data_IF_994796989134
#
_entry.id   IF_994796989134
#
_cell.length_a   1.000
_cell.length_b   1.000
_cell.length_c   1.000
_cell.angle_alpha   90.00
_cell.angle_beta   90.00
_cell.angle_gamma   90.00
#
_symmetry.space_group_name_H-M   'P 1'
#
loop_
_entity.id
_entity.type
_entity.pdbx_description
1 polymer ?
#
# COMPACT_ATOMS: atom_id res chain seq x y z
N UNK A 1 19.29 18.94 1.54
CA UNK A 1 17.91 18.90 0.82
C UNK A 1 17.42 17.37 0.61
N UNK A 2 16.45 17.00 1.53
CA UNK A 2 16.16 15.04 1.42
C UNK A 2 15.32 14.97 -0.40
N UNK A 3 15.68 14.76 -0.94
CA UNK A 3 14.99 14.11 -1.90
C UNK A 3 14.08 13.33 -1.54
N UNK A 4 12.61 13.62 -2.39
CA UNK A 4 11.43 12.91 -2.19
C UNK A 4 11.88 11.53 -2.99
N UNK A 5 11.90 10.56 -1.89
CA UNK A 5 12.35 9.06 -3.18
C UNK A 5 10.67 9.28 -3.82
N UNK A 6 10.27 9.52 -5.19
CA UNK A 6 9.48 8.99 -5.50
C UNK A 6 8.82 7.65 -5.64
N UNK A 7 8.51 7.17 -4.14
CA UNK A 7 7.73 5.90 -3.92
C UNK A 7 6.61 5.67 -4.82
N UNK A 8 6.13 5.56 -5.53
CA UNK A 8 4.92 5.19 -6.23
C UNK A 8 4.24 4.23 -6.10
N UNK A 9 3.90 4.61 -4.70
CA UNK A 9 2.06 4.43 -4.25
C UNK A 9 1.28 4.32 -4.90
N UNK A 10 0.75 2.61 -5.62
CA UNK A 10 -0.50 2.21 -6.18
C UNK A 10 -1.58 2.32 -5.36
N UNK A 11 -2.72 2.98 -5.81
CA UNK A 11 -3.87 2.42 -5.23
C UNK A 11 -4.24 1.09 -5.16
N UNK A 12 -4.70 0.05 -4.18
CA UNK A 12 -5.29 -0.77 -4.80
C UNK A 12 -6.81 -0.60 -4.73
N UNK A 13 -7.45 -0.40 -3.20
CA UNK A 13 -8.93 -0.48 -3.08
C UNK A 13 -8.76 0.03 -1.88
N UNK A 14 -9.97 1.00 -1.61
CA UNK A 14 -10.67 1.85 -0.70
C UNK A 14 -11.73 0.44 -0.21
N UNK A 15 -11.76 0.61 1.43
CA UNK A 15 -12.63 -0.09 2.33
C UNK A 15 -13.43 0.67 3.42
N UNK A 16 -14.70 0.41 3.73
CA UNK A 16 -15.12 1.27 4.63
C UNK A 16 -14.92 0.63 6.42
N UNK A 17 -14.39 -0.23 6.42
CA UNK A 17 -13.72 -0.67 7.58
C UNK A 17 -12.03 -1.10 7.71
N UNK A 18 -11.72 -0.85 8.84
CA UNK A 18 -10.40 -1.14 8.69
C UNK A 18 -10.04 -2.92 8.91
N UNK A 19 -10.39 -3.30 9.42
CA UNK A 19 -10.73 -4.86 9.23
C UNK A 19 -10.61 -5.59 8.11
N UNK A 20 -11.22 -4.97 7.20
CA UNK A 20 -11.76 -5.33 5.30
C UNK A 20 -9.81 -5.33 5.03
N UNK A 21 -9.58 -3.67 5.28
CA UNK A 21 -8.26 -3.56 4.99
C UNK A 21 -7.29 -3.90 5.47
N UNK A 22 -6.84 -4.41 6.44
CA UNK A 22 -6.12 -5.49 7.08
C UNK A 22 -6.29 -6.90 6.66
N UNK A 23 -7.48 -7.34 5.89
CA UNK A 23 -7.13 -8.53 5.80
C UNK A 23 -6.81 -8.20 4.40
N UNK A 24 -7.44 -7.99 3.61
CA UNK A 24 -6.46 -7.44 2.14
C UNK A 24 -4.72 -7.38 2.36
N UNK A 25 -4.14 -6.52 3.48
CA UNK A 25 -3.14 -6.36 3.61
C UNK A 25 -2.50 -8.14 3.88
N UNK A 26 -3.01 -8.44 4.90
CA UNK A 26 -2.45 -9.74 4.96
C UNK A 26 -2.59 -10.74 3.43
N UNK A 27 -3.52 -10.95 2.81
CA UNK A 27 -3.81 -11.72 1.96
C UNK A 27 -2.44 -11.48 0.88
N UNK A 28 -2.30 -9.90 1.00
CA UNK A 28 -1.24 -9.52 -0.31
C UNK A 28 -0.13 -9.60 0.31
N UNK A 29 0.15 -9.60 1.41
CA UNK A 29 1.16 -9.84 2.22
C UNK A 29 2.09 -11.63 1.99
N UNK A 30 1.17 -12.52 1.99
CA UNK A 30 1.07 -13.59 1.96
C UNK A 30 1.28 -14.69 0.48
N UNK A 31 0.61 -14.00 -0.31
CA UNK A 31 0.91 -13.85 -1.81
C UNK A 31 2.26 -14.17 -2.14
N UNK A 32 2.54 -15.55 -2.79
CA UNK A 32 4.42 -15.67 -3.65
C UNK A 32 4.47 -14.27 -4.25
N UNK A 33 5.61 -14.24 -4.19
CA UNK A 33 6.48 -12.99 -5.18
C UNK A 33 5.87 -11.29 -4.18
N UNK A 34 5.21 -11.48 -3.34
CA UNK A 34 5.16 -9.91 -2.86
C UNK A 34 5.75 -10.05 -1.68
N UNK A 35 6.93 -10.60 -1.46
CA UNK A 35 7.83 -10.41 -0.10
C UNK A 35 8.60 -9.13 -0.05
N UNK A 36 8.97 -8.29 -1.40
CA UNK A 36 8.99 -6.89 -1.38
C UNK A 36 7.76 -6.03 -1.32
N UNK A 37 6.50 -6.32 -1.08
CA UNK A 37 6.00 -5.21 -1.40
C UNK A 37 5.53 -4.72 0.01
N UNK A 38 5.44 -3.47 -0.20
CA UNK A 38 4.90 -2.57 1.05
C UNK A 38 3.71 -2.52 0.99
N UNK A 39 3.09 -2.42 1.87
CA UNK A 39 1.61 -2.28 2.22
C UNK A 39 0.95 -0.93 3.05
N UNK A 40 0.41 -0.30 2.67
CA UNK A 40 0.15 1.02 3.82
C UNK A 40 -1.44 1.32 3.33
N UNK A 41 -2.26 1.33 4.78
CA UNK A 41 -3.44 1.57 5.13
C UNK A 41 -3.51 3.16 5.40
N UNK A 42 -4.52 3.94 4.59
CA UNK A 42 -4.37 5.31 4.83
C UNK A 42 -6.06 5.44 5.14
N UNK A 43 -6.46 6.18 6.60
CA UNK A 43 -7.59 6.47 6.55
C UNK A 43 -8.00 7.98 5.26
N UNK A 44 -8.75 7.49 4.93
CA UNK A 44 -9.49 8.35 3.90
C UNK A 44 -11.22 8.51 3.59
N UNK A 45 -12.24 9.36 3.10
CA UNK A 45 -13.12 9.43 2.91
C UNK A 45 -13.34 10.87 3.52
N UNK A 46 -14.95 11.33 3.92
CA UNK A 46 -15.82 12.19 4.58
C UNK A 46 -15.79 11.51 5.85
N UNK A 47 -14.86 12.55 6.68
CA UNK A 47 -14.75 12.01 8.58
C UNK A 47 -13.87 11.02 9.15
N UNK A 48 -12.88 10.49 7.69
CA UNK A 48 -12.55 9.96 8.08
C UNK A 48 -12.56 8.40 8.37
N UNK A 49 -14.11 7.75 7.70
CA UNK A 49 -14.50 6.42 7.95
C UNK A 49 -14.03 5.58 6.76
N UNK A 50 -13.27 6.20 5.87
CA UNK A 50 -13.09 5.12 4.74
C UNK A 50 -11.29 4.56 4.79
N UNK A 51 -10.77 3.47 4.51
CA UNK A 51 -9.84 2.89 4.92
C UNK A 51 -9.13 2.71 3.54
N UNK A 52 -8.13 3.62 2.84
CA UNK A 52 -7.78 3.30 1.55
C UNK A 52 -6.10 2.45 1.40
N UNK A 53 -6.18 1.43 0.77
CA UNK A 53 -4.97 0.39 0.73
C UNK A 53 -4.24 0.67 -0.58
N UNK A 54 -2.48 1.04 -0.19
CA UNK A 54 -1.67 1.32 -1.31
C UNK A 54 -1.00 0.21 -0.91
N UNK A 55 -0.43 -0.10 -2.60
CA UNK A 55 0.75 -0.88 -2.11
C UNK A 55 2.04 0.04 -3.07
N UNK A 56 3.60 -0.22 -2.54
CA UNK A 56 4.44 0.27 -3.03
C UNK A 56 5.33 -1.45 -3.36
N UNK A 57 5.51 -1.55 -4.56
CA UNK A 57 6.92 -2.41 -5.07
C UNK A 57 7.82 -1.70 -5.45
N UNK A 58 9.09 -1.72 -4.39
CA UNK A 58 10.00 -0.67 -5.00
C UNK A 58 11.07 -1.49 -6.23
N UNK A 59 10.27 -0.96 -7.12
CA UNK A 59 11.01 -1.95 -8.35
C UNK A 59 13.00 -1.11 -8.10
N UNK A 60 13.33 -2.05 -8.00
CA UNK A 60 14.90 -2.35 -8.07
C UNK A 60 15.19 -1.64 -9.49
N UNK A 61 15.16 -0.83 -9.91
CA UNK A 61 15.66 0.07 -10.53
C UNK A 61 16.91 -0.39 -10.27
N UNK A 62 17.51 -1.54 -10.86
CA UNK A 62 19.34 -1.60 -11.49
C UNK A 62 19.54 -0.70 -12.26
N UNK A 63 19.80 0.85 -11.88
CA UNK A 63 20.53 1.73 -13.22
C UNK A 63 21.99 1.04 -13.12
N UNK A 64 21.91 -0.04 -14.19
CA UNK A 64 22.71 -0.37 -14.89
C UNK A 64 23.98 0.62 -15.90
#
# INVERSE_FOLDING_TARGET
MTQPSTKKWQKIKIFNTYDEANKLRNDLKNQPGNENLEIKIKRCGPMGTQFKVKTYRPTTQNKK
#
